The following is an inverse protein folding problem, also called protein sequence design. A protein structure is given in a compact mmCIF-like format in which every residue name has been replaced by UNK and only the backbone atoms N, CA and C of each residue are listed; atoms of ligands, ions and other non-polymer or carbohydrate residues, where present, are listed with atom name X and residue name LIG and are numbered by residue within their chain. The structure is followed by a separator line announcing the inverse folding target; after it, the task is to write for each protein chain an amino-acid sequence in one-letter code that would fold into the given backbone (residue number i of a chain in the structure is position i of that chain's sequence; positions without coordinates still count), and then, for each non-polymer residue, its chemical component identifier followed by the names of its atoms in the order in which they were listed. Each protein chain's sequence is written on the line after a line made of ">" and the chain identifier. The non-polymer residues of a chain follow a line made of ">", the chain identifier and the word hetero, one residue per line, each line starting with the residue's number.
data_IF_069868337390
#
_entry.id   IF_069868337390
#
_cell.length_a   1.000
_cell.length_b   1.000
_cell.length_c   1.000
_cell.angle_alpha   90.00
_cell.angle_beta   90.00
_cell.angle_gamma   90.00
#
_symmetry.space_group_name_H-M   'P 1'
#
loop_
_entity.id
_entity.type
_entity.pdbx_description
1 polymer ?
#
# COMPACT_ATOMS: atom_id res chain seq x y z
N UNK A 1 12.97 -12.63 -0.59
CA UNK A 1 11.60 -13.22 -0.20
C UNK A 1 10.92 -11.80 -0.69
N UNK A 2 9.38 -12.08 -1.13
CA UNK A 2 8.64 -11.10 -1.09
C UNK A 2 7.83 -10.68 0.79
N UNK A 3 7.72 -9.57 0.66
CA UNK A 3 6.72 -8.76 1.82
C UNK A 3 5.73 -10.08 2.01
N UNK A 4 4.99 -10.54 1.35
CA UNK A 4 3.98 -11.57 1.33
C UNK A 4 4.43 -13.09 1.89
N UNK A 5 5.12 -13.44 1.91
CA UNK A 5 6.05 -14.32 1.87
C UNK A 5 7.00 -14.26 2.94
N UNK A 6 7.32 -13.60 3.51
CA UNK A 6 7.73 -13.47 4.45
C UNK A 6 6.67 -12.87 5.75
N UNK A 7 5.64 -12.36 5.48
CA UNK A 7 4.72 -12.44 6.71
C UNK A 7 3.45 -13.58 6.84
N UNK A 8 3.29 -14.11 5.41
CA UNK A 8 3.30 -15.93 5.67
C UNK A 8 3.80 -16.79 6.69
N UNK A 9 5.06 -16.68 6.59
CA UNK A 9 6.11 -17.51 7.50
C UNK A 9 5.95 -16.61 9.30
N UNK A 10 6.15 -15.57 9.35
CA UNK A 10 5.55 -14.56 10.46
C UNK A 10 4.46 -15.51 10.98
N UNK A 11 3.32 -15.42 10.25
CA UNK A 11 2.06 -16.24 10.72
C UNK A 11 2.34 -17.33 10.97
N UNK A 12 3.18 -18.48 10.32
CA UNK A 12 2.71 -19.74 10.56
C UNK A 12 3.90 -19.55 11.67
N UNK A 13 4.68 -18.84 12.33
CA UNK A 13 5.75 -19.14 13.02
C UNK A 13 5.11 -19.08 14.96
N UNK A 14 3.70 -18.19 14.99
CA UNK A 14 3.07 -17.83 16.48
C UNK A 14 2.01 -18.86 16.26
N UNK A 15 1.75 -19.31 18.07
CA UNK A 15 0.89 -19.73 18.54
C UNK A 15 -0.70 -18.75 19.09
N UNK A 16 -1.38 -19.14 17.55
CA UNK A 16 -2.45 -17.91 17.84
C UNK A 16 -3.60 -18.41 19.14
N UNK A 17 -3.31 -19.14 19.93
CA UNK A 17 -4.52 -19.73 20.82
C UNK A 17 -3.88 -20.36 22.20
N UNK A 18 -2.84 -19.57 22.56
CA UNK A 18 -2.11 -19.61 23.89
C UNK A 18 -2.37 -18.54 25.08
N UNK A 19 -3.97 -19.23 25.69
CA UNK A 19 -4.43 -18.42 26.60
C UNK A 19 -5.02 -16.85 26.71
N UNK A 20 -6.14 -17.30 26.68
CA UNK A 20 -7.24 -15.77 26.64
C UNK A 20 -7.21 -14.68 27.25
N UNK A 21 -5.89 -14.24 27.62
CA UNK A 21 -5.72 -12.97 28.75
C UNK A 21 -5.19 -12.09 27.64
N UNK A 22 -4.56 -12.18 26.79
CA UNK A 22 -4.06 -10.53 26.50
C UNK A 22 -4.51 -10.35 24.66
N UNK A 23 -6.21 -10.23 24.72
CA UNK A 23 -6.16 -9.64 22.76
C UNK A 23 -5.49 -8.64 22.59
N UNK A 24 -5.35 -7.47 22.80
CA UNK A 24 -4.74 -6.40 23.30
C UNK A 24 -2.82 -6.80 22.67
N UNK A 25 -2.39 -7.95 23.24
CA UNK A 25 -0.75 -7.74 22.89
C UNK A 25 -1.43 -8.78 21.64
N UNK A 26 -1.64 -9.79 21.24
CA UNK A 26 -1.90 -9.96 19.83
C UNK A 26 -2.07 -9.02 18.69
N UNK A 27 -3.23 -8.27 19.14
CA UNK A 27 -3.05 -6.95 17.97
C UNK A 27 -2.01 -6.09 17.84
N UNK A 28 -1.32 -5.73 18.77
CA UNK A 28 -0.02 -5.08 18.95
C UNK A 28 1.29 -5.13 17.94
N UNK A 29 1.49 -7.02 18.33
CA UNK A 29 2.57 -7.91 17.36
C UNK A 29 2.05 -8.27 15.85
N UNK A 30 0.57 -8.05 15.76
CA UNK A 30 0.24 -8.23 14.81
C UNK A 30 0.50 -7.01 13.22
N UNK A 31 0.21 -5.77 14.45
CA UNK A 31 -0.05 -4.71 13.67
C UNK A 31 1.54 -4.11 13.60
N UNK A 32 2.45 -4.48 14.29
CA UNK A 32 3.99 -4.42 14.82
C UNK A 32 4.55 -4.90 13.56
N UNK A 33 4.15 -6.41 13.26
CA UNK A 33 4.39 -7.17 12.34
C UNK A 33 4.12 -6.62 10.71
N UNK A 34 2.96 -6.28 10.45
CA UNK A 34 2.49 -5.58 9.19
C UNK A 34 2.97 -4.45 9.16
N UNK A 35 3.62 -3.64 10.01
CA UNK A 35 4.53 -2.32 9.59
C UNK A 35 6.14 -2.41 9.10
N UNK A 36 6.29 -3.47 10.31
CA UNK A 36 7.51 -4.16 9.58
C UNK A 36 7.70 -4.99 8.11
N UNK A 37 6.86 -5.60 8.20
CA UNK A 37 7.16 -5.77 6.90
C UNK A 37 6.45 -5.48 5.41
N UNK A 38 5.35 -4.40 5.35
CA UNK A 38 4.71 -3.56 5.06
C UNK A 38 4.61 -2.44 4.75
N UNK A 39 6.04 -2.13 5.20
CA UNK A 39 6.34 -0.40 5.18
C UNK A 39 6.12 0.34 3.96
N UNK A 40 5.21 1.63 4.38
CA UNK A 40 4.89 2.39 3.58
C UNK A 40 6.06 2.63 3.06
N UNK A 41 5.86 2.33 1.45
CA UNK A 41 7.10 2.50 0.13
C UNK A 41 7.17 4.18 0.09
N UNK A 42 7.88 4.68 0.04
CA UNK A 42 8.39 6.25 0.03
C UNK A 42 8.27 6.25 -1.80
N UNK A 43 6.95 7.10 -2.27
CA UNK A 43 7.09 7.40 -3.52
C UNK A 43 8.59 7.72 -3.98
N UNK A 44 9.12 7.06 -4.73
CA UNK A 44 10.61 7.70 -5.48
C UNK A 44 10.06 8.07 -6.88
N UNK A 45 10.47 9.23 -7.58
CA UNK A 45 10.30 9.00 -8.50
C UNK A 45 12.00 8.42 -9.34
N UNK A 46 11.71 8.22 -10.27
CA UNK A 46 12.77 7.37 -11.38
C UNK A 46 12.51 7.40 -12.99
N UNK A 47 13.75 7.87 -13.64
CA UNK A 47 13.90 8.16 -14.86
C UNK A 47 12.97 7.00 -15.55
N UNK A 48 13.20 5.41 -14.81
CA UNK A 48 12.83 4.71 -15.58
C UNK A 48 11.74 4.09 -15.31
N UNK A 49 10.17 4.95 -14.65
CA UNK A 49 9.23 5.02 -14.46
C UNK A 49 8.61 4.94 -16.03
N UNK A 50 7.15 4.14 -16.19
CA UNK A 50 6.62 4.30 -17.29
C UNK A 50 6.71 5.85 -17.51
N UNK A 51 6.65 6.24 -19.31
CA UNK A 51 6.36 7.35 -19.75
C UNK A 51 5.34 8.33 -19.41
N UNK A 52 4.10 7.63 -19.12
CA UNK A 52 2.83 8.06 -18.69
C UNK A 52 2.55 8.64 -17.18
N UNK A 53 3.46 7.85 -16.18
CA UNK A 53 4.08 7.95 -15.21
C UNK A 53 4.26 9.68 -14.80
N UNK A 54 2.92 10.70 -14.18
CA UNK A 54 4.03 11.94 -14.06
C UNK A 54 3.96 12.24 -12.74
N UNK A 55 4.63 13.19 -12.14
CA UNK A 55 4.73 14.06 -10.74
C UNK A 55 3.43 13.72 -9.74
N UNK A 56 2.07 14.30 -11.11
CA UNK A 56 0.72 14.64 -10.22
C UNK A 56 -0.20 13.24 -10.17
N UNK A 57 -0.15 12.27 -10.85
CA UNK A 57 0.05 10.93 -10.55
C UNK A 57 0.61 10.00 -9.26
N UNK A 58 2.04 10.11 -9.05
CA UNK A 58 3.12 9.99 -7.90
C UNK A 58 2.25 10.64 -6.42
N UNK A 59 1.52 12.04 -7.13
CA UNK A 59 1.13 12.90 -5.65
C UNK A 59 -0.14 12.41 -5.44
N UNK A 60 -1.05 11.48 -6.49
CA UNK A 60 -1.96 11.42 -5.69
C UNK A 60 -1.78 9.90 -5.32
N UNK A 61 -1.30 9.02 -5.98
CA UNK A 61 -0.50 7.81 -5.00
C UNK A 61 -0.18 7.83 -3.47
N UNK A 62 0.85 8.80 -3.86
CA UNK A 62 1.24 9.58 -1.98
C UNK A 62 -0.39 9.61 -1.19
N UNK A 63 -0.79 10.78 -1.96
CA UNK A 63 -2.53 11.12 -0.83
C UNK A 63 -3.26 9.70 -0.20
N UNK A 64 -3.12 8.76 -2.18
CA UNK A 64 -4.12 7.63 -1.42
C UNK A 64 -3.21 6.53 0.00
N UNK A 65 -1.91 6.77 -0.64
CA UNK A 65 -1.09 5.83 0.83
C UNK A 65 -1.19 6.65 2.43
N UNK A 66 -1.42 7.57 2.11
CA UNK A 66 -1.39 8.63 2.91
C UNK A 66 -2.58 8.36 4.00
N UNK A 67 -3.83 8.69 2.86
CA UNK A 67 -5.03 8.10 3.30
C UNK A 67 -5.37 6.64 4.10
N UNK A 68 -4.53 5.60 3.19
CA UNK A 68 -4.99 4.39 4.10
C UNK A 68 -4.16 4.28 5.21
N UNK A 69 -3.07 4.88 5.83
CA UNK A 69 -2.12 4.84 6.77
C UNK A 69 -3.09 5.64 8.67
N UNK A 70 -3.75 6.68 7.91
CA UNK A 70 -4.49 7.29 8.45
C UNK A 70 -5.54 6.66 8.63
N UNK A 71 -6.59 5.15 8.78
CA UNK A 71 -7.53 4.75 8.47
C UNK A 71 -8.82 5.15 7.69
N UNK A 72 -8.58 6.55 7.28
CA UNK A 72 -9.52 7.27 6.74
C UNK A 72 -9.92 6.24 5.23
N UNK A 73 -11.08 5.65 5.27
CA UNK A 73 -11.74 4.79 3.92
C UNK A 73 -12.13 5.43 2.80
N UNK A 74 -12.85 6.32 3.68
CA UNK A 74 -13.37 6.97 2.66
C UNK A 74 -12.92 8.12 1.27
N UNK A 75 -11.55 8.61 2.48
CA UNK A 75 -10.62 9.61 1.74
C UNK A 75 -9.86 8.44 0.80
N UNK A 76 -9.48 7.22 1.40
CA UNK A 76 -8.93 5.95 0.35
C UNK A 76 -9.54 5.54 -0.85
N UNK A 77 -10.69 5.37 -0.38
CA UNK A 77 -11.66 5.23 -1.58
C UNK A 77 -11.98 6.44 -2.66
N UNK A 78 -11.87 7.58 -2.22
CA UNK A 78 -11.31 8.51 -3.39
C UNK A 78 -10.32 8.66 -3.57
N UNK A 79 -9.34 9.10 -3.04
CA UNK A 79 -7.83 8.92 -4.23
C UNK A 79 -7.62 7.42 -4.50
N UNK A 80 -7.74 6.29 -4.33
CA UNK A 80 -8.28 5.17 -5.14
C UNK A 80 -8.73 5.18 -6.86
N UNK A 81 -10.03 5.93 -6.51
CA UNK A 81 -10.31 6.54 -7.62
C UNK A 81 -10.05 7.16 -8.64
N UNK A 82 -9.59 8.57 -8.04
CA UNK A 82 -8.74 9.44 -8.75
C UNK A 82 -7.20 8.68 -9.28
N UNK A 83 -6.75 7.72 -8.85
CA UNK A 83 -5.31 7.13 -9.13
C UNK A 83 -5.58 6.27 -10.45
N UNK A 84 -6.75 5.38 -10.41
CA UNK A 84 -6.92 4.39 -11.13
C UNK A 84 -7.88 5.70 -12.73
N UNK A 85 -8.28 6.29 -13.02
CA UNK A 85 -9.22 7.12 -13.67
C UNK A 85 -7.78 7.65 -14.48
N UNK A 86 -6.92 8.43 -13.40
CA UNK A 86 -5.61 9.00 -13.99
C UNK A 86 -4.49 8.42 -14.61
N UNK A 87 -4.58 7.01 -14.50
CA UNK A 87 -3.74 6.05 -14.84
C UNK A 87 -4.15 5.71 -16.20
N UNK A 88 -5.65 5.26 -15.96
CA UNK A 88 -6.68 5.07 -17.23
C UNK A 88 -6.20 6.10 -18.67
N UNK A 89 -6.59 7.56 -18.21
CA UNK A 89 -6.58 8.85 -19.28
C UNK A 89 -5.06 8.58 -19.32
N UNK A 90 -3.75 8.60 -19.02
CA UNK A 90 -2.49 8.95 -19.20
C UNK A 90 -1.93 7.58 -20.15
N UNK A 91 -2.34 6.84 -19.60
CA UNK A 91 -2.10 5.38 -19.95
C UNK A 91 -2.83 5.27 -22.06
N UNK A 92 -3.88 5.51 -22.47
CA UNK A 92 -4.58 6.00 -23.20
C UNK A 92 -4.10 6.65 -23.74
N UNK A 93 -3.91 8.49 -23.58
CA UNK A 93 -3.22 9.40 -23.93
C UNK A 93 -1.76 9.18 -24.48
N UNK A 94 -1.09 8.25 -24.06
CA UNK A 94 0.45 8.03 -24.08
C UNK A 94 0.57 6.50 -25.56
N UNK A 95 -0.30 5.47 -25.64
CA UNK A 95 -0.80 4.56 -26.33
C UNK A 95 -1.03 5.13 -28.02
N UNK A 96 -2.36 5.90 -27.75
CA UNK A 96 -2.85 6.57 -28.92
C UNK A 96 -1.94 7.28 -29.64
N UNK A 97 -1.36 7.93 -29.13
CA UNK A 97 -0.46 9.42 -29.60
C UNK A 97 1.11 8.72 -30.12
N UNK A 98 1.05 7.89 -29.94
CA UNK A 98 2.36 6.54 -30.35
C UNK A 98 2.19 5.90 -31.53
#
# INVERSE_FOLDING_TARGET
>A
MSARAAFGRWCCSREWFSDAESKNSATDELNSAVDRLFQSKVIRIYNSDKPWMTPALKKLIYQKQKAFHSGNLDLWRHYRFKVRNDIGVKTRAYYTNK
#
